data_IF_867107509193
#
_entry.id   IF_867107509193
#
_cell.length_a   1.000
_cell.length_b   1.000
_cell.length_c   1.000
_cell.angle_alpha   90.00
_cell.angle_beta   90.00
_cell.angle_gamma   90.00
#
_symmetry.space_group_name_H-M   'P 1'
#
loop_
_entity.id
_entity.type
_entity.pdbx_description
1 polymer ?
#
# COMPACT_ATOMS: atom_id res chain seq x y z
N UNK A 1 3.65 -15.00 -7.03
CA UNK A 1 5.09 -14.42 -7.24
C UNK A 1 5.30 -13.94 -5.72
N UNK A 2 6.55 -13.68 -5.46
CA UNK A 2 6.99 -13.02 -3.60
C UNK A 2 7.14 -11.75 -4.08
N UNK A 3 6.54 -10.75 -3.71
CA UNK A 3 7.04 -8.95 -3.31
C UNK A 3 7.90 -8.63 -2.09
N UNK A 4 8.93 -8.00 -2.28
CA UNK A 4 9.07 -7.64 -0.96
C UNK A 4 8.67 -6.30 -0.90
N UNK A 5 8.33 -5.44 -0.25
CA UNK A 5 8.32 -4.29 -0.15
C UNK A 5 9.32 -3.25 1.31
N UNK A 6 9.65 -2.38 0.91
CA UNK A 6 10.37 -1.62 2.10
C UNK A 6 9.83 -0.65 2.53
N UNK A 7 9.18 -0.28 3.40
CA UNK A 7 8.42 1.16 3.91
C UNK A 7 9.29 1.70 4.55
N UNK A 8 9.46 3.27 4.18
CA UNK A 8 9.88 4.35 4.55
C UNK A 8 8.72 5.71 5.26
N UNK A 9 9.37 6.22 6.05
CA UNK A 9 8.81 7.52 7.06
C UNK A 9 9.64 8.28 6.03
N UNK A 10 8.59 9.39 5.72
CA UNK A 10 9.09 10.77 5.76
C UNK A 10 9.50 12.00 6.99
N UNK A 11 8.60 11.26 8.19
CA UNK A 11 8.61 12.04 9.68
C UNK A 11 10.17 11.35 10.17
N UNK A 12 10.96 9.82 10.10
CA UNK A 12 11.44 9.97 11.11
C UNK A 12 12.55 8.46 9.96
N UNK A 13 13.84 9.47 9.33
CA UNK A 13 14.41 9.29 8.60
C UNK A 13 15.56 7.54 8.88
N UNK A 14 14.95 7.33 10.04
CA UNK A 14 15.55 6.02 10.36
C UNK A 14 15.04 4.60 10.77
N UNK A 15 13.23 5.50 9.74
CA UNK A 15 12.19 4.57 10.07
C UNK A 15 12.60 3.22 8.70
N UNK A 16 12.72 1.90 8.80
CA UNK A 16 12.72 1.35 7.82
C UNK A 16 12.04 -0.47 8.10
N UNK A 17 10.64 -0.84 7.65
CA UNK A 17 10.35 -2.02 7.59
C UNK A 17 10.81 -3.06 5.97
N UNK A 18 10.59 -3.82 6.57
CA UNK A 18 10.16 -4.69 4.89
C UNK A 18 9.26 -6.07 5.29
N UNK A 19 8.52 -6.18 4.21
CA UNK A 19 7.38 -6.73 4.32
C UNK A 19 7.25 -7.90 2.74
N UNK A 20 7.25 -8.89 3.24
CA UNK A 20 6.57 -9.94 1.90
C UNK A 20 5.33 -10.04 2.01
N UNK A 21 5.15 -10.17 0.98
CA UNK A 21 3.76 -9.98 0.08
C UNK A 21 3.68 -10.95 -0.79
N UNK A 22 2.65 -11.98 -0.73
CA UNK A 22 2.07 -12.69 -1.93
C UNK A 22 1.92 -12.17 -3.21
N UNK A 23 2.03 -12.66 -4.42
CA UNK A 23 0.95 -11.56 -5.50
C UNK A 23 -0.89 -11.58 -5.16
N UNK A 24 -1.29 -12.62 -4.74
CA UNK A 24 -2.58 -12.83 -4.49
C UNK A 24 -3.14 -12.07 -3.24
N UNK A 25 -2.10 -11.37 -2.36
CA UNK A 25 -2.28 -10.68 -1.20
C UNK A 25 -3.34 -9.22 -1.93
N UNK A 26 -4.32 -9.05 -1.61
CA UNK A 26 -4.65 -7.49 -1.47
C UNK A 26 -3.87 -6.48 -0.70
N UNK A 27 -3.87 -5.01 -1.33
CA UNK A 27 -3.99 -4.09 -0.66
C UNK A 27 -4.35 -3.84 0.72
N UNK A 28 -5.43 -3.97 0.61
CA UNK A 28 -6.11 -4.39 2.49
C UNK A 28 -5.32 -5.78 3.30
N UNK A 29 -4.72 -6.58 2.75
CA UNK A 29 -3.88 -7.58 3.50
C UNK A 29 -2.59 -6.92 3.49
N UNK A 30 -2.47 -5.76 2.80
CA UNK A 30 -0.97 -5.31 3.50
C UNK A 30 -1.05 -4.55 4.28
N UNK A 31 -2.13 -3.17 4.30
CA UNK A 31 -2.85 -2.34 4.97
C UNK A 31 -2.49 -2.38 6.38
N UNK A 32 -3.69 -3.92 6.71
CA UNK A 32 -3.77 -5.05 7.83
C UNK A 32 -2.10 -5.14 8.46
N UNK A 33 -1.50 -5.37 7.76
CA UNK A 33 -0.03 -5.84 7.89
C UNK A 33 0.99 -4.73 8.67
N UNK A 34 0.70 -3.50 7.73
CA UNK A 34 1.19 -2.55 8.34
C UNK A 34 0.79 -2.00 9.67
N UNK A 35 -0.79 -2.07 9.68
CA UNK A 35 -1.56 -1.80 10.97
C UNK A 35 -1.10 -2.66 12.05
N UNK A 36 -0.82 -3.82 11.91
CA UNK A 36 -0.53 -4.92 13.09
C UNK A 36 1.33 -4.78 13.49
N UNK A 37 2.02 -4.31 12.82
CA UNK A 37 3.40 -4.74 13.04
C UNK A 37 3.43 -2.14 13.61
N UNK A 38 2.96 -2.07 12.88
CA UNK A 38 3.22 -0.69 13.62
C UNK A 38 2.20 -0.10 15.00
N UNK A 39 1.30 -1.29 15.57
CA UNK A 39 0.79 -1.15 16.18
C UNK A 39 -0.40 -0.10 16.44
N UNK A 40 -0.83 0.44 15.04
CA UNK A 40 -1.80 1.29 14.65
C UNK A 40 -3.28 0.99 15.11
N UNK A 41 -4.23 2.18 15.04
CA UNK A 41 -5.39 2.51 14.92
C UNK A 41 -6.01 1.57 13.82
N UNK A 42 -6.85 0.53 14.08
CA UNK A 42 -7.41 -0.14 12.89
C UNK A 42 -8.53 0.81 12.43
N UNK A 43 -8.91 1.66 13.26
CA UNK A 43 -10.60 2.12 12.92
C UNK A 43 -10.22 3.92 12.31
N UNK A 44 -8.88 4.14 12.14
CA UNK A 44 -7.87 4.80 11.05
C UNK A 44 -8.60 4.57 9.83
N UNK A 45 -8.85 5.71 9.09
CA UNK A 45 -8.99 5.54 7.84
C UNK A 45 -7.80 5.83 7.12
N UNK A 46 -7.20 5.10 5.58
CA UNK A 46 -6.24 5.13 5.43
C UNK A 46 -6.45 5.13 3.71
N UNK A 47 -5.59 5.52 2.52
CA UNK A 47 -6.25 5.23 1.18
C UNK A 47 -4.15 4.72 0.70
N UNK A 48 -4.06 4.41 -0.19
CA UNK A 48 -3.12 3.80 -0.80
C UNK A 48 -2.85 4.80 -2.71
N UNK A 49 -1.54 5.05 -2.65
CA UNK A 49 -1.20 5.61 -3.83
C UNK A 49 -0.60 5.19 -4.75
N UNK A 50 -1.08 4.59 -5.81
CA UNK A 50 0.56 4.58 -6.91
C UNK A 50 1.24 5.82 -7.00
N UNK A 51 2.97 5.64 -6.94
CA UNK A 51 3.15 7.08 -7.04
C UNK A 51 4.13 6.95 -8.50
N UNK A 52 4.38 7.82 -8.93
CA UNK A 52 5.37 8.45 -10.37
C UNK A 52 7.05 8.06 -9.50
N UNK A 53 7.86 8.43 -10.70
CA UNK A 53 9.45 8.47 -10.06
C UNK A 53 9.76 9.42 -8.74
N UNK A 54 8.93 10.95 -9.32
CA UNK A 54 8.99 11.89 -8.60
C UNK A 54 8.35 11.91 -7.06
N UNK A 55 7.62 10.93 -6.80
CA UNK A 55 6.64 10.54 -5.68
C UNK A 55 5.55 11.04 -5.82
N UNK A 56 5.00 11.38 -6.87
CA UNK A 56 3.47 12.30 -6.99
C UNK A 56 2.36 10.96 -7.10
N UNK A 57 1.43 11.36 -6.31
CA UNK A 57 0.42 10.91 -6.38
C UNK A 57 -0.37 10.67 -7.61
N UNK A 58 -0.51 9.25 -7.85
CA UNK A 58 -1.49 8.76 -9.29
C UNK A 58 -2.63 8.03 -9.31
N UNK A 59 -2.92 6.84 -9.09
CA UNK A 59 -4.03 6.00 -8.50
C UNK A 59 -4.47 6.07 -7.17
N UNK A 60 -5.34 6.25 -6.95
CA UNK A 60 -5.78 5.95 -5.34
C UNK A 60 -6.54 4.67 -4.88
N UNK A 61 -6.45 4.10 -4.16
CA UNK A 61 -6.89 2.87 -3.78
C UNK A 61 -7.62 2.99 -1.90
N UNK A 62 -8.82 3.27 -2.22
CA UNK A 62 -9.52 3.40 -0.73
C UNK A 62 -9.53 1.96 0.01
N UNK A 63 -9.48 2.62 1.60
CA UNK A 63 -10.04 1.75 2.34
C UNK A 63 -11.29 0.36 2.16
N UNK A 64 -12.53 1.50 1.72
CA UNK A 64 -13.77 1.19 1.31
C UNK A 64 -14.26 1.99 0.12
N UNK A 65 -15.27 1.78 -0.32
CA UNK A 65 -15.80 2.34 -1.32
C UNK A 65 -16.57 3.85 -1.07
N UNK A 66 -16.42 4.48 -1.53
CA UNK A 66 -16.51 6.00 -0.93
C UNK A 66 -17.27 6.61 -2.22
N UNK A 67 -17.87 5.47 -2.96
CA UNK A 67 -18.84 6.28 -4.13
C UNK A 67 -18.67 7.39 -5.09
N UNK A 68 -17.10 7.42 -5.36
CA UNK A 68 -16.29 8.06 -6.60
C UNK A 68 -15.95 7.06 -7.40
N UNK A 69 -16.34 5.89 -7.62
CA UNK A 69 -15.80 4.63 -8.66
C UNK A 69 -14.40 4.68 -8.40
N UNK A 70 -13.40 4.79 -7.63
CA UNK A 70 -12.35 4.41 -6.94
C UNK A 70 -12.43 3.13 -6.62
N UNK A 71 -11.16 2.53 -6.85
CA UNK A 71 -11.25 1.09 -6.74
C UNK A 71 -10.57 1.12 -5.27
N UNK A 72 -11.42 0.23 -4.69
CA UNK A 72 -11.08 -0.60 -3.25
C UNK A 72 -10.00 -1.73 -2.79
N UNK A 73 -9.07 -1.06 -1.78
CA UNK A 73 -8.39 -1.93 -1.43
C UNK A 73 -8.13 -3.78 -1.28
N UNK A 74 -9.43 -4.22 -0.86
CA UNK A 74 -9.86 -5.33 -1.09
C UNK A 74 -9.93 -5.89 -2.85
N UNK A 75 -10.36 -4.96 -3.17
CA UNK A 75 -10.42 -6.00 -4.87
C UNK A 75 -9.07 -5.57 -5.76
N UNK A 76 -7.85 -5.26 -5.11
CA UNK A 76 -6.88 -4.64 -5.94
C UNK A 76 -5.58 -5.82 -5.39
N UNK A 77 -4.87 -6.21 -6.16
CA UNK A 77 -4.01 -7.20 -5.58
C UNK A 77 -2.64 -6.76 -5.83
N UNK A 78 -1.63 -7.61 -5.04
CA UNK A 78 -0.38 -6.68 -5.36
C UNK A 78 0.48 -7.28 -6.91
N UNK A 79 -0.11 -7.95 -7.21
CA UNK A 79 0.32 -8.47 -8.39
C UNK A 79 0.04 -7.22 -9.48
N UNK A 80 -1.64 -6.65 -9.61
CA UNK A 80 -2.31 -5.60 -10.34
C UNK A 80 -1.40 -4.52 -9.94
N UNK A 81 -0.44 -4.17 -8.92
CA UNK A 81 -0.20 -2.95 -8.96
C UNK A 81 1.56 -2.88 -9.11
N UNK A 82 2.09 -4.03 -8.85
CA UNK A 82 3.43 -4.42 -9.16
C UNK A 82 3.73 -4.36 -10.74
N UNK A 83 3.54 -3.50 -11.27
CA UNK A 83 3.92 -3.71 -12.50
C UNK A 83 5.34 -3.09 -13.04
N UNK A 84 6.17 -2.24 -12.84
CA UNK A 84 6.80 -1.61 -13.06
C UNK A 84 8.26 -2.02 -11.87
N UNK A 85 8.99 -2.03 -12.67
CA UNK A 85 9.98 -2.52 -11.45
C UNK A 85 10.47 -1.50 -10.68
N UNK A 86 10.52 -1.69 -9.32
CA UNK A 86 10.79 -0.57 -7.89
C UNK A 86 9.26 0.14 -8.02
N UNK A 87 7.91 -0.40 -8.74
CA UNK A 87 7.13 0.62 -7.86
C UNK A 87 6.89 1.11 -6.69
N UNK A 88 6.94 2.19 -6.34
CA UNK A 88 6.22 2.64 -5.62
C UNK A 88 4.69 3.60 -5.19
N UNK A 89 4.72 3.33 -3.84
CA UNK A 89 3.39 3.41 -3.51
C UNK A 89 3.39 4.55 -2.30
N UNK A 90 2.05 5.43 -2.09
CA UNK A 90 2.21 6.27 -0.88
C UNK A 90 0.98 5.73 0.15
#
# INVERSE_FOLDING_TARGET
MIYNFVVISSEDESFIREFELEASNTLFDFHNALQEELEYDMSQLASFFTASENWEKEEEFTLFDMGSGTAVMDEVTIDDIAIEKNQKLL
#
